data_IF_778810266961
#
_entry.id   IF_778810266961
#
_cell.length_a   1.000
_cell.length_b   1.000
_cell.length_c   1.000
_cell.angle_alpha   90.00
_cell.angle_beta   90.00
_cell.angle_gamma   90.00
#
_symmetry.space_group_name_H-M   'P 1'
#
loop_
_entity.id
_entity.type
_entity.pdbx_description
1 polymer ?
#
# COMPACT_ATOMS: atom_id res chain seq x y z
N UNK A 1 -55.52 -8.41 13.66
CA UNK A 1 -55.36 -7.24 12.96
C UNK A 1 -54.01 -7.16 13.51
N UNK A 2 -52.75 -7.28 12.68
CA UNK A 2 -51.19 -6.69 13.58
C UNK A 2 -50.92 -5.28 13.21
N UNK A 3 -50.67 -4.43 13.28
CA UNK A 3 -50.31 -3.23 13.01
C UNK A 3 -48.81 -2.79 13.38
N UNK A 4 -47.66 -2.59 12.31
CA UNK A 4 -46.61 -2.52 12.64
C UNK A 4 -46.44 -0.97 13.39
N UNK A 5 -45.92 -0.53 14.27
CA UNK A 5 -45.48 0.89 14.57
C UNK A 5 -44.08 1.13 13.59
N UNK A 6 -44.15 2.69 12.53
CA UNK A 6 -43.31 3.14 11.95
C UNK A 6 -41.82 3.67 12.88
N UNK A 7 -40.85 3.32 12.37
CA UNK A 7 -39.80 3.92 12.93
C UNK A 7 -39.87 5.73 12.58
N UNK A 8 -39.98 6.12 13.71
CA UNK A 8 -39.38 7.68 14.07
C UNK A 8 -38.70 8.39 13.64
N UNK A 9 -37.59 9.04 13.22
CA UNK A 9 -36.35 9.67 12.55
C UNK A 9 -36.11 10.59 14.09
N UNK A 10 -35.26 10.63 14.87
CA UNK A 10 -34.92 11.32 15.89
C UNK A 10 -33.80 11.96 15.35
N UNK A 11 -33.70 13.04 14.98
CA UNK A 11 -32.58 14.32 14.87
C UNK A 11 -31.90 14.76 16.06
N UNK A 12 -30.42 14.43 16.51
CA UNK A 12 -30.06 14.51 17.32
C UNK A 12 -29.08 15.80 16.89
N UNK A 13 -29.95 17.00 17.65
CA UNK A 13 -28.92 18.33 17.30
C UNK A 13 -27.55 18.48 18.46
N UNK A 14 -26.61 18.48 17.63
CA UNK A 14 -25.30 18.57 17.89
C UNK A 14 -24.75 20.05 18.64
N UNK A 15 -24.92 20.27 19.55
CA UNK A 15 -24.49 22.04 20.52
C UNK A 15 -23.10 22.25 19.73
N UNK A 16 -23.29 23.39 19.59
CA UNK A 16 -21.40 23.75 19.12
C UNK A 16 -20.95 24.01 21.02
N UNK A 17 -20.42 23.63 21.66
CA UNK A 17 -19.33 23.99 22.46
C UNK A 17 -18.35 23.42 22.59
N UNK A 18 -16.94 24.18 22.62
CA UNK A 18 -15.49 23.66 23.02
C UNK A 18 -14.71 23.92 21.39
N UNK A 19 -14.34 24.81 20.64
CA UNK A 19 -13.47 25.33 19.75
C UNK A 19 -13.03 26.67 20.89
N UNK A 20 -11.62 26.01 21.31
CA UNK A 20 -10.28 26.63 21.75
C UNK A 20 -9.55 25.78 22.47
N UNK A 21 -7.93 25.94 21.39
CA UNK A 21 -6.97 25.26 22.05
C UNK A 21 -6.19 23.90 21.58
N UNK A 22 -6.34 23.86 20.57
CA UNK A 22 -5.25 23.21 19.55
C UNK A 22 -4.70 23.43 18.32
N UNK A 23 -3.74 25.06 18.91
CA UNK A 23 -3.02 25.52 18.07
C UNK A 23 -1.77 25.01 17.98
N UNK A 24 -1.65 24.19 16.51
CA UNK A 24 0.03 24.10 15.96
C UNK A 24 0.52 22.73 17.00
N UNK A 25 0.27 21.79 17.26
CA UNK A 25 1.71 20.61 16.91
C UNK A 25 2.65 21.57 15.96
N UNK A 26 3.51 21.04 16.18
CA UNK A 26 4.43 21.70 15.12
C UNK A 26 4.20 20.39 14.16
N UNK A 27 4.40 20.63 12.68
CA UNK A 27 4.49 19.70 11.43
C UNK A 27 5.90 19.00 11.69
N UNK A 28 6.12 18.62 12.68
CA UNK A 28 7.06 17.20 12.55
C UNK A 28 6.55 16.48 11.35
N UNK A 29 7.50 16.34 10.59
CA UNK A 29 7.88 15.39 9.40
C UNK A 29 6.95 14.34 9.56
N UNK A 30 5.25 13.79 8.90
CA UNK A 30 5.10 12.66 8.92
C UNK A 30 5.53 11.72 8.93
N UNK A 31 5.89 10.90 9.73
CA UNK A 31 7.12 9.24 8.83
C UNK A 31 5.84 8.22 8.95
N UNK A 32 6.39 7.17 7.98
CA UNK A 32 5.10 5.83 8.01
C UNK A 32 5.07 5.20 9.27
N UNK A 33 5.44 5.26 10.18
CA UNK A 33 5.66 4.74 11.58
C UNK A 33 4.03 5.34 12.10
N UNK A 34 4.17 6.77 12.18
CA UNK A 34 3.40 7.27 12.62
C UNK A 34 1.90 7.02 12.21
N UNK A 35 1.44 6.61 10.32
CA UNK A 35 0.52 6.90 9.95
C UNK A 35 -0.20 5.19 10.49
N UNK A 36 0.89 4.57 10.30
CA UNK A 36 0.64 3.07 10.79
C UNK A 36 -0.31 2.37 11.89
N UNK A 37 -0.18 3.59 12.53
CA UNK A 37 -1.15 3.74 13.85
C UNK A 37 -2.43 4.43 14.40
N UNK A 38 -2.36 5.17 13.05
CA UNK A 38 -3.75 6.45 12.66
C UNK A 38 -5.28 5.45 12.85
N UNK A 39 -5.94 5.80 13.00
CA UNK A 39 -7.45 5.64 12.98
C UNK A 39 -8.15 6.47 11.71
N UNK A 40 -8.83 5.68 10.61
CA UNK A 40 -9.08 6.03 9.68
C UNK A 40 -9.57 7.35 9.70
N UNK A 41 -10.49 7.87 10.56
CA UNK A 41 -10.97 9.74 11.22
C UNK A 41 -9.48 10.41 10.93
N UNK A 42 -8.95 9.78 11.31
CA UNK A 42 -7.75 10.87 11.46
C UNK A 42 -6.38 10.68 9.89
N UNK A 43 -7.06 9.56 9.58
CA UNK A 43 -6.08 9.59 8.12
C UNK A 43 -7.34 10.31 7.04
N UNK A 44 -8.17 10.49 7.16
CA UNK A 44 -9.59 11.29 6.92
C UNK A 44 -9.18 12.83 6.47
N UNK A 45 -7.85 13.51 7.54
CA UNK A 45 -7.57 14.83 7.79
C UNK A 45 -6.21 15.07 7.33
N UNK A 46 -5.42 14.11 6.55
CA UNK A 46 -4.64 14.47 5.92
C UNK A 46 -4.00 15.53 4.96
N UNK A 47 -3.63 16.21 4.81
CA UNK A 47 -3.21 17.27 3.72
C UNK A 47 -2.79 16.84 2.82
N UNK A 48 -3.26 17.30 1.72
CA UNK A 48 -2.22 16.66 0.09
C UNK A 48 -0.89 16.91 0.69
N UNK A 49 0.29 18.08 1.22
CA UNK A 49 1.26 18.16 1.46
C UNK A 49 1.45 17.21 2.59
N UNK A 50 0.88 16.70 3.36
CA UNK A 50 1.28 15.55 4.37
C UNK A 50 1.14 14.34 3.72
N UNK A 51 0.52 14.19 2.53
CA UNK A 51 0.67 13.23 1.71
C UNK A 51 1.71 12.70 1.07
N UNK A 52 2.50 13.66 0.23
CA UNK A 52 3.82 14.24 -1.06
C UNK A 52 4.79 13.76 0.14
N UNK A 53 4.60 14.78 1.58
CA UNK A 53 5.94 14.22 2.10
C UNK A 53 6.17 12.80 2.40
N UNK A 54 4.82 12.07 3.14
CA UNK A 54 5.02 10.47 3.25
C UNK A 54 5.52 10.23 2.04
N UNK A 55 5.02 9.80 0.90
CA UNK A 55 5.33 9.72 -0.56
C UNK A 55 6.92 9.78 -1.08
N UNK A 56 7.55 10.99 -0.68
CA UNK A 56 8.84 11.22 -0.46
C UNK A 56 9.64 10.10 0.54
N UNK A 57 9.66 10.38 1.61
CA UNK A 57 9.92 9.54 2.50
C UNK A 57 9.94 7.80 2.21
N UNK A 58 8.56 7.33 1.80
CA UNK A 58 8.88 6.28 1.69
C UNK A 58 9.19 5.58 0.28
N UNK A 59 9.38 6.52 -0.59
CA UNK A 59 10.73 6.62 -2.04
C UNK A 59 12.10 6.60 -1.47
N UNK A 60 12.49 7.57 -0.55
CA UNK A 60 13.93 7.29 -0.22
C UNK A 60 14.01 6.47 1.08
N UNK A 61 13.22 5.58 1.70
CA UNK A 61 13.59 4.18 2.40
C UNK A 61 13.67 3.34 1.58
N UNK A 62 12.66 2.94 0.38
CA UNK A 62 12.62 1.48 -0.51
C UNK A 62 14.24 2.30 -1.08
N UNK A 63 15.00 3.38 -1.64
CA UNK A 63 15.91 3.13 -2.00
C UNK A 63 17.26 2.80 -1.38
N UNK A 64 17.56 3.32 -0.25
CA UNK A 64 18.09 3.48 0.75
C UNK A 64 17.85 1.64 1.41
N UNK A 65 16.72 1.00 1.65
CA UNK A 65 16.37 -0.14 1.69
C UNK A 65 17.40 -1.35 0.82
N UNK A 66 16.97 -0.97 -0.64
CA UNK A 66 17.50 -1.82 -1.46
C UNK A 66 19.08 -1.61 -1.84
N UNK A 67 19.84 -0.29 -1.31
CA UNK A 67 21.07 -0.07 -1.72
C UNK A 67 22.03 -1.24 -0.53
N UNK A 68 20.88 -1.25 0.74
CA UNK A 68 21.64 -2.57 1.51
C UNK A 68 20.98 -3.86 1.17
N UNK A 69 20.56 -4.02 0.50
CA UNK A 69 19.96 -5.86 0.53
C UNK A 69 20.53 -6.26 -0.84
N UNK A 70 20.34 -5.10 -1.81
CA UNK A 70 20.84 -5.84 -2.96
C UNK A 70 22.08 -6.03 -3.59
N UNK A 71 22.85 -7.20 -3.35
CA UNK A 71 24.51 -7.57 -3.47
C UNK A 71 24.87 -7.79 -4.84
N UNK A 72 25.63 -6.20 -5.24
CA UNK A 72 26.24 -5.99 -6.11
C UNK A 72 25.45 -5.63 -7.56
N UNK A 73 25.73 -6.06 -9.03
CA UNK A 73 25.43 -5.92 -9.91
C UNK A 73 23.92 -6.52 -10.24
N UNK A 74 22.78 -6.09 -10.74
CA UNK A 74 21.67 -7.27 -10.82
C UNK A 74 22.23 -8.45 -11.47
N UNK A 75 21.97 -9.54 -11.30
CA UNK A 75 22.38 -11.06 -11.83
C UNK A 75 21.50 -10.84 -13.10
N UNK A 76 21.94 -11.09 -14.15
CA UNK A 76 21.23 -10.91 -15.25
C UNK A 76 19.66 -11.79 -14.83
N UNK A 77 18.86 -11.56 -16.11
CA UNK A 77 17.35 -11.93 -15.68
C UNK A 77 17.24 -13.76 -15.88
N UNK A 78 17.98 -14.16 -14.56
CA UNK A 78 17.58 -15.57 -14.20
C UNK A 78 17.11 -15.76 -13.09
N UNK A 79 15.49 -15.73 -13.53
CA UNK A 79 14.54 -16.74 -12.70
C UNK A 79 15.45 -18.09 -12.13
N UNK A 80 14.90 -18.44 -10.58
CA UNK A 80 15.04 -17.88 -9.56
C UNK A 80 15.73 -16.85 -8.98
N UNK A 81 15.80 -15.74 -8.60
CA UNK A 81 16.71 -15.19 -8.04
C UNK A 81 16.01 -14.40 -6.72
N UNK A 82 16.31 -14.24 -5.64
CA UNK A 82 15.69 -12.99 -4.62
C UNK A 82 16.10 -11.84 -5.21
N UNK A 83 17.37 -11.47 -5.16
CA UNK A 83 17.34 -10.13 -5.53
C UNK A 83 16.93 -9.45 -6.59
N UNK A 84 16.77 -10.34 -7.89
CA UNK A 84 16.14 -10.07 -8.78
C UNK A 84 14.24 -9.48 -8.99
N UNK A 85 13.63 -10.89 -7.55
CA UNK A 85 12.20 -10.81 -8.00
C UNK A 85 11.87 -9.56 -6.90
N UNK A 86 13.05 -8.99 -5.89
CA UNK A 86 12.79 -8.11 -5.06
C UNK A 86 13.18 -6.61 -5.97
N UNK A 87 14.02 -6.78 -6.36
CA UNK A 87 14.03 -5.61 -7.91
C UNK A 87 12.63 -4.79 -8.04
N UNK A 88 12.34 -6.13 -8.82
CA UNK A 88 11.08 -6.39 -9.69
C UNK A 88 9.72 -5.95 -8.58
N UNK A 89 9.60 -6.12 -7.47
CA UNK A 89 8.56 -5.72 -6.63
C UNK A 89 8.71 -5.26 -5.72
N UNK A 90 10.21 -3.75 -5.55
CA UNK A 90 10.34 -2.91 -4.77
C UNK A 90 10.72 -1.34 -5.27
N UNK A 91 11.59 -1.83 -6.44
CA UNK A 91 11.76 -1.04 -7.12
C UNK A 91 11.28 -0.25 -7.94
N UNK A 92 10.96 -1.03 -9.01
CA UNK A 92 10.03 -0.74 -10.18
C UNK A 92 8.50 -0.25 -9.32
N UNK A 93 8.48 0.83 -10.25
CA UNK A 93 6.65 1.15 -10.52
C UNK A 93 6.17 0.18 -10.85
N UNK A 94 4.76 0.10 -10.50
CA UNK A 94 4.05 -0.89 -11.10
C UNK A 94 3.38 -1.31 -12.88
N UNK A 95 3.87 0.30 -13.02
CA UNK A 95 4.10 0.40 -14.44
C UNK A 95 5.21 -0.15 -15.19
N UNK A 96 6.44 0.04 -14.76
CA UNK A 96 7.61 -0.48 -15.52
C UNK A 96 7.60 -1.76 -15.47
N UNK A 97 7.18 -2.42 -13.85
CA UNK A 97 6.86 -3.94 -13.85
C UNK A 97 5.96 -4.56 -14.98
N UNK A 98 4.72 -3.94 -14.90
CA UNK A 98 3.56 -4.14 -16.17
C UNK A 98 4.19 -4.56 -17.23
N UNK A 99 5.37 -3.96 -17.85
CA UNK A 99 6.17 -3.38 -19.23
C UNK A 99 7.29 -4.78 -19.19
N UNK A 100 7.52 -4.77 -18.10
CA UNK A 100 8.90 -6.05 -18.12
C UNK A 100 9.11 -7.18 -18.63
N UNK A 101 10.46 -7.22 -18.96
CA UNK A 101 10.72 -8.45 -19.46
C UNK A 101 10.34 -10.08 -18.35
N UNK A 102 10.17 -9.29 -17.18
CA UNK A 102 10.30 -10.27 -15.59
C UNK A 102 9.12 -11.18 -16.07
N UNK A 103 7.98 -10.67 -16.79
CA UNK A 103 6.49 -11.28 -17.04
C UNK A 103 6.64 -12.66 -17.83
N UNK A 104 7.83 -12.68 -18.71
CA UNK A 104 8.37 -13.66 -19.81
C UNK A 104 8.98 -14.94 -18.88
N UNK A 105 9.77 -14.41 -17.52
CA UNK A 105 10.43 -15.90 -17.07
C UNK A 105 9.42 -16.82 -16.53
N UNK A 106 9.63 -17.88 -16.75
CA UNK A 106 9.14 -18.95 -15.83
C UNK A 106 9.44 -19.21 -14.78
N UNK A 107 8.18 -19.41 -14.20
CA UNK A 107 8.24 -19.92 -12.79
C UNK A 107 7.50 -18.66 -12.18
N UNK A 108 7.83 -17.62 -12.01
CA UNK A 108 7.07 -16.47 -11.40
C UNK A 108 5.87 -16.69 -11.23
N UNK A 109 5.39 -16.93 -10.10
CA UNK A 109 3.57 -16.39 -9.36
C UNK A 109 3.20 -15.32 -9.95
N UNK A 110 2.47 -15.30 -11.21
CA UNK A 110 1.78 -13.61 -11.87
C UNK A 110 0.41 -14.12 -11.30
N UNK A 111 -0.24 -14.69 -10.35
CA UNK A 111 -1.68 -15.05 -10.11
C UNK A 111 -1.98 -13.64 -9.51
N UNK A 112 -3.41 -13.51 -9.33
CA UNK A 112 -4.09 -12.38 -8.47
C UNK A 112 -4.86 -12.43 -8.48
N UNK A 113 -5.36 -12.01 -7.18
CA UNK A 113 -7.09 -12.09 -6.68
C UNK A 113 -7.43 -10.49 -6.40
N UNK A 114 -6.64 -9.66 -7.34
CA UNK A 114 -6.88 -7.86 -7.34
C UNK A 114 -6.21 -7.70 -5.88
N UNK A 115 -7.06 -6.58 -5.23
CA UNK A 115 -6.69 -6.04 -4.09
C UNK A 115 -6.72 -6.76 -2.77
N UNK A 116 -5.80 -7.32 -2.30
CA UNK A 116 -5.45 -8.69 -1.22
C UNK A 116 -5.97 -7.84 -0.08
N UNK A 117 -6.18 -6.94 -0.04
CA UNK A 117 -6.29 -5.80 1.24
C UNK A 117 -7.93 -4.88 1.16
N UNK A 118 -8.43 -4.42 2.06
CA UNK A 118 -9.32 -3.57 1.95
C UNK A 118 -8.87 -2.35 1.18
N UNK A 119 -9.62 -1.88 -0.08
CA UNK A 119 -9.83 -1.00 -0.81
C UNK A 119 -10.60 0.02 -0.56
N UNK A 120 -10.72 1.16 -0.40
CA UNK A 120 -12.49 1.91 -0.31
C UNK A 120 -13.23 1.63 -2.18
N UNK A 121 -14.43 1.43 -2.01
CA UNK A 121 -15.11 0.72 -3.43
C UNK A 121 -15.05 1.92 -4.53
N UNK A 122 -14.68 3.01 -3.88
CA UNK A 122 -14.12 3.81 -5.17
C UNK A 122 -13.55 3.60 -6.09
N UNK A 123 -12.24 3.12 -5.29
CA UNK A 123 -10.95 2.90 -6.25
C UNK A 123 -10.63 1.27 -6.22
N UNK A 124 -11.31 0.66 -6.03
CA UNK A 124 -11.24 -0.79 -6.63
C UNK A 124 -10.53 -0.88 -7.90
N UNK A 125 -11.40 -0.49 -8.85
CA UNK A 125 -10.87 -0.79 -10.57
C UNK A 125 -9.71 0.13 -10.52
N UNK A 126 -9.22 0.97 -9.82
CA UNK A 126 -8.23 2.17 -9.90
C UNK A 126 -6.80 1.34 -9.63
N UNK A 127 -6.66 0.78 -8.04
CA UNK A 127 -6.16 0.39 -7.76
C UNK A 127 -5.54 -0.87 -8.13
N UNK A 128 -6.57 -1.76 -8.05
CA UNK A 128 -6.70 -3.17 -8.85
C UNK A 128 -6.40 -3.39 -10.15
N UNK A 129 -6.46 -2.66 -10.95
CA UNK A 129 -5.86 -2.25 -12.26
C UNK A 129 -4.23 -2.57 -11.99
N UNK A 130 -3.20 -2.12 -11.42
CA UNK A 130 -1.49 -2.24 -11.02
C UNK A 130 -1.15 -2.47 -9.86
N UNK A 131 -1.78 -1.47 -9.19
CA UNK A 131 -0.84 -1.36 -7.38
C UNK A 131 -1.08 -2.73 -6.73
N UNK A 132 -2.42 -2.98 -6.69
CA UNK A 132 -2.85 -4.40 -6.22
C UNK A 132 -2.18 -5.60 -7.02
N UNK A 133 -2.15 -5.81 -8.11
CA UNK A 133 -1.42 -6.87 -8.48
C UNK A 133 -0.29 -7.03 -8.35
N UNK A 134 0.70 -5.86 -8.55
CA UNK A 134 2.41 -5.50 -8.12
C UNK A 134 2.62 -5.96 -6.88
N UNK A 135 2.01 -5.75 -5.84
CA UNK A 135 1.81 -6.10 -4.47
C UNK A 135 1.34 -7.27 -4.18
N UNK A 136 0.43 -8.01 -4.92
CA UNK A 136 0.21 -9.31 -5.11
C UNK A 136 1.51 -10.30 -5.25
N UNK A 137 2.01 -9.86 -6.49
CA UNK A 137 3.35 -10.22 -6.74
C UNK A 137 4.55 -10.20 -6.18
N UNK A 138 4.72 -8.86 -5.41
CA UNK A 138 6.10 -8.89 -4.64
C UNK A 138 5.61 -10.04 -3.84
N UNK A 139 4.48 -10.17 -2.94
CA UNK A 139 4.39 -10.79 -1.79
C UNK A 139 4.29 -12.44 -1.96
N UNK A 140 3.84 -12.56 -2.83
CA UNK A 140 4.08 -13.89 -3.91
C UNK A 140 5.16 -14.66 -3.89
N UNK A 141 6.14 -13.81 -4.40
CA UNK A 141 7.56 -13.96 -4.79
C UNK A 141 8.88 -13.76 -4.24
N UNK A 142 8.24 -12.78 -3.76
CA UNK A 142 9.67 -12.54 -2.56
C UNK A 142 9.55 -13.00 -1.20
N UNK A 143 8.61 -13.64 -0.74
CA UNK A 143 8.21 -14.24 0.18
C UNK A 143 8.83 -16.07 0.06
N UNK A 144 8.88 -16.27 -1.15
CA UNK A 144 9.49 -17.27 -1.37
C UNK A 144 11.06 -17.67 -0.79
N UNK A 145 11.62 -17.01 -0.75
CA UNK A 145 13.46 -17.50 -0.38
C UNK A 145 13.35 -16.60 1.28
N UNK A 146 14.07 -17.58 1.84
CA UNK A 146 13.99 -17.36 3.47
C UNK A 146 14.78 -16.11 3.58
N UNK A 147 15.93 -15.34 3.15
CA UNK A 147 16.53 -14.47 3.16
C UNK A 147 15.36 -13.18 2.35
N UNK A 148 14.47 -13.19 2.12
CA UNK A 148 13.56 -11.76 1.76
C UNK A 148 12.26 -11.88 2.59
N UNK A 149 12.04 -12.95 3.49
CA UNK A 149 10.97 -13.33 4.14
C UNK A 149 11.44 -12.56 5.28
N UNK A 150 10.95 -10.99 5.65
CA UNK A 150 11.55 -10.37 6.64
C UNK A 150 10.60 -9.53 6.58
N UNK A 151 10.23 -9.00 8.06
CA UNK A 151 8.94 -8.00 8.55
C UNK A 151 9.63 -6.44 7.65
N UNK A 152 10.87 -6.52 7.41
CA UNK A 152 11.77 -5.34 6.61
C UNK A 152 11.51 -5.32 5.42
N UNK A 153 11.76 -6.48 4.97
CA UNK A 153 11.02 -6.44 3.26
C UNK A 153 9.66 -6.57 2.74
N UNK A 154 8.89 -7.32 3.67
CA UNK A 154 7.22 -6.84 3.90
C UNK A 154 7.14 -5.35 3.62
N UNK A 155 7.91 -4.47 4.94
CA UNK A 155 6.91 -3.21 4.68
C UNK A 155 7.46 -2.18 3.32
N UNK A 156 9.10 -2.53 2.95
CA UNK A 156 9.15 -2.07 1.35
C UNK A 156 8.31 -2.54 0.45
N UNK A 157 8.10 -3.77 -0.02
CA UNK A 157 6.60 -4.18 -0.59
C UNK A 157 5.63 -3.10 -0.57
N UNK A 158 4.98 -2.90 1.02
CA UNK A 158 3.97 -2.56 1.14
C UNK A 158 3.97 -0.44 0.89
N UNK A 159 5.55 0.06 0.67
CA UNK A 159 6.10 1.03 0.47
C UNK A 159 5.56 1.11 -0.55
N UNK A 160 6.21 0.33 -1.37
CA UNK A 160 5.93 0.26 -3.00
C UNK A 160 4.84 0.04 -3.29
N UNK A 161 3.67 -0.10 -2.77
CA UNK A 161 2.46 -0.60 -2.94
C UNK A 161 1.49 1.07 -2.68
N UNK A 162 1.94 1.83 -1.62
CA UNK A 162 1.50 3.37 -1.25
C UNK A 162 1.95 3.83 -2.46
N UNK A 163 3.54 4.03 -2.71
CA UNK A 163 3.49 5.30 -4.34
C UNK A 163 2.77 4.11 -5.39
N UNK A 164 2.97 2.52 -5.91
CA UNK A 164 1.71 2.66 -6.97
C UNK A 164 0.36 3.26 -6.92
N UNK A 165 -0.06 3.41 -5.52
CA UNK A 165 -1.50 3.92 -5.83
C UNK A 165 -1.85 5.35 -5.69
N UNK A 166 -0.66 5.92 -5.82
CA UNK A 166 -0.37 7.59 -5.32
C UNK A 166 0.00 7.42 -7.03
N UNK A 167 1.07 7.09 -7.63
CA UNK A 167 1.07 7.20 -9.00
C UNK A 167 -0.35 7.47 -9.78
N UNK A 168 -0.85 6.35 -9.79
CA UNK A 168 -2.59 5.85 -10.31
C UNK A 168 -3.14 6.86 -10.17
N UNK A 169 -3.31 7.87 -8.81
CA UNK A 169 -4.41 8.79 -7.46
C UNK A 169 -3.99 9.81 -8.61
N UNK A 170 -2.41 10.33 -9.18
CA UNK A 170 -2.07 11.33 -9.95
C UNK A 170 -2.66 11.14 -11.42
N UNK A 171 -2.56 10.29 -12.14
CA UNK A 171 -3.17 10.04 -13.28
C UNK A 171 -4.79 9.81 -13.53
N UNK A 172 -5.79 9.17 -12.35
CA UNK A 172 -6.96 9.03 -12.68
C UNK A 172 -7.88 10.51 -12.37
N UNK A 173 -7.03 11.28 -11.56
CA UNK A 173 -7.65 12.55 -11.01
C UNK A 173 -7.68 13.58 -11.78
N UNK A 174 -8.93 14.32 -11.59
CA UNK A 174 -9.73 15.08 -12.81
C UNK A 174 -9.63 16.26 -11.65
N UNK A 175 -9.13 16.48 -10.49
CA UNK A 175 -9.39 17.59 -9.59
C UNK A 175 -8.70 17.41 -8.72
N UNK A 176 -8.14 18.62 -7.67
CA UNK A 176 -7.49 18.78 -6.52
C UNK A 176 -7.99 17.96 -5.30
N UNK A 177 -9.22 17.96 -5.47
CA UNK A 177 -10.40 17.49 -4.27
C UNK A 177 -10.40 15.51 -4.48
N UNK A 178 -10.62 15.14 -5.55
CA UNK A 178 -10.36 13.92 -6.25
C UNK A 178 -9.35 13.06 -6.38
N UNK A 179 -8.21 14.09 -6.28
CA UNK A 179 -6.89 13.74 -6.30
C UNK A 179 -6.47 13.59 -4.78
N UNK A 180 -7.17 14.40 -3.68
CA UNK A 180 -6.93 13.83 -2.13
C UNK A 180 -7.60 12.96 -1.54
N UNK A 181 -8.91 12.77 -1.82
CA UNK A 181 -9.95 11.72 -1.77
C UNK A 181 -9.28 10.31 -2.25
N UNK A 182 -8.61 10.20 -3.35
CA UNK A 182 -7.69 9.42 -4.40
C UNK A 182 -6.78 9.15 -3.00
N UNK A 183 -5.71 9.74 -2.78
CA UNK A 183 -4.94 9.40 -2.16
C UNK A 183 -4.76 9.33 -0.61
N UNK A 184 -5.56 9.78 -0.07
CA UNK A 184 -6.52 9.11 1.51
C UNK A 184 -6.70 7.99 1.49
N UNK A 185 -7.15 7.63 0.75
CA UNK A 185 -7.84 6.16 0.32
C UNK A 185 -6.69 5.35 0.01
N UNK A 186 -5.34 5.68 -0.92
CA UNK A 186 -4.43 4.80 -0.69
C UNK A 186 -3.24 4.86 0.57
N UNK A 187 -3.35 5.80 1.17
CA UNK A 187 -2.64 5.74 2.58
C UNK A 187 -3.67 4.70 3.24
N UNK A 188 -5.10 5.19 3.69
CA UNK A 188 -5.41 3.68 4.36
C UNK A 188 -5.33 2.71 3.81
N UNK A 189 -4.96 2.21 2.53
CA UNK A 189 -5.18 0.79 1.62
C UNK A 189 -3.17 0.40 2.21
N UNK A 190 -2.55 0.98 2.54
CA UNK A 190 -1.25 1.07 2.99
C UNK A 190 -1.31 0.73 4.23
N UNK A 191 -2.16 1.37 5.20
CA UNK A 191 -2.32 0.93 6.80
C UNK A 191 -2.70 -0.38 6.98
N UNK A 192 -3.79 -1.00 5.82
CA UNK A 192 -4.48 -2.30 6.08
C UNK A 192 -3.29 -3.42 5.49
N UNK A 193 -2.49 -2.81 4.14
CA UNK A 193 -1.51 -3.87 4.23
C UNK A 193 -0.74 -4.59 5.50
N UNK A 194 -0.26 -3.01 5.72
CA UNK A 194 0.85 -3.27 7.22
C UNK A 194 0.16 -4.04 8.16
N UNK A 195 -1.13 -3.76 8.60
CA UNK A 195 -1.96 -4.15 9.67
C UNK A 195 -2.39 -5.95 9.79
N UNK A 196 -2.76 -6.53 8.09
CA UNK A 196 -2.92 -7.52 7.75
C UNK A 196 -2.18 -8.53 6.98
N UNK A 197 -1.16 -8.04 6.03
CA UNK A 197 0.10 -8.37 5.21
C UNK A 197 1.03 -9.68 5.86
N UNK A 198 1.21 -9.21 7.22
CA UNK A 198 2.03 -10.32 7.61
C UNK A 198 1.33 -12.13 7.60
N UNK A 199 0.26 -11.85 7.75
CA UNK A 199 -0.60 -13.07 7.62
C UNK A 199 -0.75 -13.87 5.85
N UNK A 200 -0.69 -12.53 5.28
CA UNK A 200 -1.12 -13.35 3.97
C UNK A 200 0.44 -13.53 3.23
N UNK A 201 1.84 -12.87 3.77
CA UNK A 201 2.94 -12.61 3.63
C UNK A 201 4.04 -14.44 4.10
N UNK A 202 3.27 -14.52 5.67
CA UNK A 202 4.00 -16.04 6.07
C UNK A 202 3.01 -16.98 5.31
N UNK A 203 1.62 -16.86 5.12
CA UNK A 203 1.30 -18.33 4.27
C UNK A 203 1.66 -18.46 2.90
N UNK A 204 2.44 -17.48 2.35
CA UNK A 204 3.09 -17.39 0.92
C UNK A 204 4.40 -19.15 1.64
N UNK A 205 4.82 -18.00 2.28
CA UNK A 205 6.44 -18.95 2.66
C UNK A 205 6.00 -20.18 2.97
N UNK A 206 4.72 -20.89 3.57
CA UNK A 206 4.43 -22.13 3.91
C UNK A 206 3.79 -22.88 2.74
N UNK A 207 3.67 -22.42 1.91
CA UNK A 207 3.37 -23.24 0.28
C UNK A 207 4.44 -23.43 -0.69
N UNK A 208 5.45 -22.42 -0.11
CA UNK A 208 6.52 -22.76 -0.77
C UNK A 208 8.02 -23.78 0.02
N UNK A 209 7.65 -23.52 1.34
CA UNK A 209 8.67 -24.36 2.29
C UNK A 209 8.19 -25.66 2.36
N UNK A 210 7.31 -26.14 1.81
CA UNK A 210 7.05 -27.82 1.68
C UNK A 210 7.19 -28.43 0.58
N UNK A 211 8.38 -28.94 0.58
CA UNK A 211 8.24 -29.60 -0.85
C UNK A 211 7.35 -30.79 -1.56
#
# INVERSE_FOLDING_TARGET
>A
MRMWPLFVCCSIAITPAAVAGGAGAPVGALNLSTIERMTPAQLQRLSLNQIDDLTTVAGASIDQFLKTMLVGPLPGPVWPSADYTLYYSAMLSSDAWINSDYKKDAGADLTSNGCAFPVAAAYQKTFGANACRHQNFGYRNVAQYHRTHTEAVRKVLDMRFLLDMYVQCLDESTSPAGRLACERAAVAAYVQARTLGTRVFDAVQARYSNP
#
